data_IF_545370848196
#
_entry.id   IF_545370848196
#
_cell.length_a   1.000
_cell.length_b   1.000
_cell.length_c   1.000
_cell.angle_alpha   90.00
_cell.angle_beta   90.00
_cell.angle_gamma   90.00
#
_symmetry.space_group_name_H-M   'P 1'
#
loop_
_entity.id
_entity.type
_entity.pdbx_description
1 polymer ?
#
# COMPACT_ATOMS: atom_id res chain seq x y z
N UNK A 1 15.98 5.40 5.98
CA UNK A 1 17.59 5.69 5.28
C UNK A 1 18.10 6.82 6.66
N UNK A 2 19.18 6.60 7.08
CA UNK A 2 19.86 7.56 7.73
C UNK A 2 20.89 8.27 6.88
N UNK A 3 21.09 9.64 7.31
CA UNK A 3 21.94 10.75 6.85
C UNK A 3 23.37 10.36 7.27
N UNK A 4 23.92 11.46 5.98
CA UNK A 4 25.43 10.78 5.88
C UNK A 4 26.43 11.13 7.27
N UNK A 5 25.75 12.20 8.37
CA UNK A 5 26.40 12.89 9.66
C UNK A 5 25.87 11.10 10.77
N UNK A 6 24.54 10.86 10.32
CA UNK A 6 25.10 9.16 11.48
C UNK A 6 25.28 8.20 10.72
N UNK A 7 25.63 8.34 8.98
CA UNK A 7 26.48 7.15 8.66
C UNK A 7 27.97 7.59 9.49
N UNK A 8 28.46 8.48 9.00
CA UNK A 8 29.75 8.73 9.84
C UNK A 8 29.70 8.48 11.26
N UNK A 9 28.90 8.79 12.02
CA UNK A 9 29.07 8.43 13.74
C UNK A 9 29.13 6.92 13.81
N UNK A 10 28.18 5.94 13.12
CA UNK A 10 28.20 4.86 13.27
C UNK A 10 29.55 4.22 12.42
N UNK A 11 30.04 4.61 10.90
CA UNK A 11 31.67 4.50 10.85
C UNK A 11 32.48 4.38 12.21
N UNK A 12 32.77 5.40 12.88
CA UNK A 12 33.83 5.95 13.72
C UNK A 12 33.27 5.11 14.82
N UNK A 13 31.85 4.33 15.10
CA UNK A 13 32.03 3.46 16.42
C UNK A 13 32.07 2.57 16.23
N UNK A 14 32.07 1.73 14.83
CA UNK A 14 32.52 0.88 14.93
C UNK A 14 33.91 0.76 14.63
N UNK A 15 34.80 1.67 14.20
CA UNK A 15 36.37 1.57 14.15
C UNK A 15 36.70 1.79 15.52
N UNK A 16 36.09 2.31 16.62
CA UNK A 16 36.83 2.48 18.26
C UNK A 16 36.61 0.91 18.84
N UNK A 17 35.14 0.40 18.24
CA UNK A 17 35.12 -0.81 18.77
C UNK A 17 36.10 -1.98 18.45
N UNK A 18 36.54 -1.99 16.92
CA UNK A 18 37.31 -2.41 16.59
C UNK A 18 38.79 -2.78 17.42
N UNK A 19 39.03 -1.07 17.20
CA UNK A 19 40.30 -0.87 18.25
C UNK A 19 40.59 -0.91 19.37
N UNK A 20 39.20 -1.31 20.17
CA UNK A 20 38.97 -2.11 22.17
C UNK A 20 38.92 -3.50 21.34
N UNK A 21 39.19 -4.22 20.38
CA UNK A 21 39.19 -5.46 20.08
C UNK A 21 37.89 -6.29 19.64
N UNK A 22 36.57 -5.37 19.60
CA UNK A 22 35.56 -6.01 19.22
C UNK A 22 35.49 -6.71 17.62
N UNK A 23 34.20 -7.40 17.66
CA UNK A 23 33.90 -8.04 15.95
C UNK A 23 33.32 -7.17 15.37
N UNK A 24 33.69 -6.69 14.20
CA UNK A 24 33.21 -5.27 13.59
C UNK A 24 31.37 -5.44 12.83
N UNK A 25 31.52 -6.85 12.58
CA UNK A 25 30.09 -7.32 11.79
C UNK A 25 29.12 -7.76 13.24
N UNK A 26 29.56 -8.23 14.48
CA UNK A 26 29.11 -8.29 15.51
C UNK A 26 28.37 -6.81 16.30
N UNK A 27 29.44 -5.72 15.85
CA UNK A 27 28.94 -4.50 16.28
C UNK A 27 27.99 -3.79 15.33
N UNK A 28 28.19 -4.04 13.95
CA UNK A 28 27.30 -3.90 12.76
C UNK A 28 25.70 -4.31 12.78
N UNK A 29 25.96 -5.92 13.41
CA UNK A 29 24.71 -6.16 13.19
C UNK A 29 23.63 -5.85 14.85
N UNK A 30 24.20 -5.33 15.63
CA UNK A 30 24.20 -4.72 16.85
C UNK A 30 22.61 -3.39 16.87
N UNK A 31 22.71 -3.14 15.22
CA UNK A 31 22.00 -1.58 15.02
C UNK A 31 20.78 -2.58 14.22
N UNK A 32 19.55 -2.53 15.09
CA UNK A 32 18.34 -3.55 14.66
C UNK A 32 17.95 -2.24 13.79
N UNK A 33 18.05 -1.32 13.75
CA UNK A 33 17.27 -0.01 13.06
C UNK A 33 18.07 -0.11 11.34
N UNK A 34 18.87 -0.47 11.57
CA UNK A 34 19.75 0.10 9.99
C UNK A 34 19.10 -1.35 8.85
N UNK A 35 18.85 -0.41 7.79
CA UNK A 35 18.15 -1.34 6.50
C UNK A 35 19.60 -2.30 5.83
N UNK A 36 19.16 -3.33 5.34
CA UNK A 36 20.23 -4.60 4.88
C UNK A 36 21.00 -3.48 3.72
N UNK A 37 20.69 -2.78 3.13
CA UNK A 37 21.45 -2.06 2.02
C UNK A 37 22.34 -0.81 2.78
N UNK A 38 21.91 -0.34 4.23
CA UNK A 38 22.35 1.03 5.34
C UNK A 38 23.66 -0.26 5.68
N UNK A 39 23.70 -1.96 6.14
CA UNK A 39 24.47 -2.38 6.58
C UNK A 39 25.37 -2.92 5.32
N UNK A 40 25.18 -3.35 3.95
CA UNK A 40 25.96 -3.34 3.70
C UNK A 40 26.67 -2.20 2.68
N UNK A 41 26.92 -1.20 2.99
CA UNK A 41 27.12 -0.05 2.53
C UNK A 41 28.43 0.46 3.83
N UNK A 42 27.57 0.42 4.78
CA UNK A 42 28.26 0.65 5.97
C UNK A 42 29.55 0.07 6.34
N UNK A 43 29.34 -1.72 6.24
CA UNK A 43 30.00 -2.87 6.04
C UNK A 43 31.39 -2.38 5.16
N UNK A 44 30.98 -2.02 4.00
CA UNK A 44 32.28 -2.08 3.07
C UNK A 44 32.81 -0.94 3.27
N UNK A 45 32.37 0.04 4.04
CA UNK A 45 33.46 1.05 4.34
C UNK A 45 34.42 1.06 5.41
N UNK A 46 34.10 -0.20 6.57
CA UNK A 46 34.86 -0.77 7.45
C UNK A 46 35.40 -1.92 7.17
N UNK A 47 35.54 -2.29 5.74
CA UNK A 47 36.53 -3.33 5.17
C UNK A 47 35.88 -5.01 5.70
N UNK A 48 34.21 -4.46 5.74
CA UNK A 48 33.89 -6.00 5.88
C UNK A 48 32.32 -6.30 4.97
N UNK A 49 32.07 -7.79 4.94
CA UNK A 49 31.09 -7.71 3.82
C UNK A 49 29.74 -8.14 4.52
N UNK A 50 28.64 -7.60 4.51
CA UNK A 50 27.33 -8.01 5.34
C UNK A 50 26.68 -9.10 4.40
N UNK A 51 26.73 -10.22 4.79
CA UNK A 51 25.83 -11.02 4.08
C UNK A 51 24.76 -11.20 4.99
N UNK A 52 23.15 -10.46 4.81
CA UNK A 52 22.04 -10.94 5.73
C UNK A 52 21.73 -12.45 5.23
N UNK A 53 20.54 -13.28 6.26
CA UNK A 53 20.27 -14.10 6.19
C UNK A 53 19.26 -14.06 5.51
N UNK A 54 17.97 -15.20 4.73
CA UNK A 54 17.05 -15.22 4.11
C UNK A 54 15.95 -14.65 5.60
N UNK A 55 15.85 -15.13 6.38
CA UNK A 55 15.16 -14.70 7.31
C UNK A 55 14.98 -13.08 6.97
N UNK A 56 16.01 -11.91 7.53
CA UNK A 56 16.14 -11.01 7.40
C UNK A 56 15.75 -10.11 6.61
N UNK A 57 16.39 -10.58 4.69
CA UNK A 57 15.84 -10.31 3.93
C UNK A 57 14.40 -10.29 3.47
N UNK A 58 13.76 -11.39 3.94
CA UNK A 58 12.37 -11.86 3.66
C UNK A 58 11.66 -10.44 4.95
N UNK A 59 12.11 -10.81 5.91
CA UNK A 59 11.40 -9.67 7.07
C UNK A 59 11.43 -8.07 6.49
N UNK A 60 12.46 -7.56 6.15
CA UNK A 60 12.76 -6.53 5.98
C UNK A 60 11.93 -5.75 4.47
N UNK A 61 12.15 -7.42 3.23
CA UNK A 61 11.28 -6.88 2.18
C UNK A 61 9.33 -7.13 2.46
N UNK A 62 9.35 -7.72 3.35
CA UNK A 62 7.60 -8.01 3.48
C UNK A 62 6.94 -6.74 3.91
N UNK A 63 8.40 -5.87 4.86
CA UNK A 63 7.93 -4.43 5.97
C UNK A 63 8.14 -3.44 4.41
N UNK A 64 8.77 -3.43 3.28
CA UNK A 64 8.83 -2.73 2.21
C UNK A 64 7.73 -2.54 1.15
N UNK A 65 7.16 -4.12 0.94
CA UNK A 65 6.07 -3.98 -0.01
C UNK A 65 4.48 -3.54 1.05
N UNK A 66 4.33 -3.66 1.73
CA UNK A 66 3.79 -3.21 2.65
C UNK A 66 3.36 -2.19 3.44
N UNK A 67 4.87 -1.33 3.27
CA UNK A 67 4.73 0.40 3.06
C UNK A 67 4.60 0.58 1.47
N UNK A 68 4.68 -0.03 0.87
CA UNK A 68 4.21 0.19 -0.91
C UNK A 68 2.90 0.32 -0.89
N UNK A 69 2.18 -1.19 -0.62
CA UNK A 69 0.84 -1.37 -0.57
C UNK A 69 0.19 -0.09 0.10
N UNK A 70 0.57 0.50 1.55
CA UNK A 70 -0.43 1.64 2.08
C UNK A 70 -0.35 3.09 1.20
N UNK A 71 0.95 3.08 0.52
CA UNK A 71 1.54 3.99 -0.33
C UNK A 71 0.53 4.16 -1.66
N UNK A 72 0.57 3.20 -2.25
CA UNK A 72 -0.55 2.51 -3.39
C UNK A 72 -1.68 2.73 -2.76
N UNK A 73 -2.60 2.42 -1.80
CA UNK A 73 -3.88 2.91 -1.33
C UNK A 73 -4.02 4.31 -1.15
N UNK A 74 -3.35 4.87 -0.50
CA UNK A 74 -3.62 6.58 -0.19
C UNK A 74 -3.04 7.31 -1.66
N UNK A 75 -2.63 6.84 -2.35
CA UNK A 75 -2.09 7.49 -3.58
C UNK A 75 -3.41 7.74 -4.46
N UNK A 76 -4.41 6.98 -4.03
CA UNK A 76 -5.99 6.64 -4.69
C UNK A 76 -6.27 6.44 -5.74
N UNK A 77 -7.27 7.10 -6.22
CA UNK A 77 -7.42 6.48 -7.77
C UNK A 77 -7.80 7.89 -8.74
N UNK A 78 -7.67 8.03 -9.64
CA UNK A 78 -7.87 8.87 -10.68
C UNK A 78 -9.15 8.68 -11.56
N UNK A 79 -10.68 9.03 -11.60
CA UNK A 79 -11.79 8.41 -12.56
C UNK A 79 -11.94 9.70 -12.97
N UNK A 80 -12.84 9.72 -14.42
CA UNK A 80 -13.22 11.02 -14.90
C UNK A 80 -14.69 11.14 -14.60
N UNK A 81 -14.78 12.38 -13.99
CA UNK A 81 -15.95 13.50 -13.74
C UNK A 81 -16.36 13.92 -14.95
N UNK A 82 -17.68 13.77 -15.19
CA UNK A 82 -18.35 15.01 -16.31
C UNK A 82 -17.33 15.25 -17.73
N UNK A 83 -16.25 14.20 -17.92
CA UNK A 83 -15.80 14.32 -18.70
C UNK A 83 -14.00 15.03 -18.50
N UNK A 84 -13.54 14.75 -17.02
CA UNK A 84 -12.63 15.47 -16.52
C UNK A 84 -11.95 14.84 -15.48
N UNK A 85 -11.07 14.37 -15.69
CA UNK A 85 -9.68 13.54 -15.00
C UNK A 85 -9.96 13.87 -13.60
N UNK A 86 -10.55 13.74 -12.18
CA UNK A 86 -10.39 14.12 -10.77
C UNK A 86 -9.65 13.24 -9.85
N UNK A 87 -8.64 13.27 -9.58
CA UNK A 87 -8.13 12.58 -7.91
C UNK A 87 -8.71 12.37 -7.09
N UNK A 88 -8.74 11.01 -5.85
CA UNK A 88 -9.35 11.02 -4.75
C UNK A 88 -8.30 10.52 -4.74
N UNK A 89 -7.69 10.97 -3.66
CA UNK A 89 -6.62 10.25 -2.24
C UNK A 89 -7.27 9.83 -1.37
N UNK A 90 -6.83 8.30 -0.62
CA UNK A 90 -7.41 7.50 0.27
C UNK A 90 -6.96 7.72 1.43
N UNK A 91 -6.41 8.92 1.85
CA UNK A 91 -5.58 9.19 2.83
C UNK A 91 -6.07 8.93 4.74
N UNK A 92 -5.75 7.84 5.23
CA UNK A 92 -5.76 7.63 6.72
C UNK A 92 -5.96 9.06 7.19
N UNK A 93 -4.37 9.52 7.46
CA UNK A 93 -4.40 10.61 8.28
C UNK A 93 -5.30 12.22 7.70
N UNK A 94 -5.50 12.38 6.86
CA UNK A 94 -6.98 13.25 6.27
C UNK A 94 -8.17 12.68 6.54
N UNK A 95 -8.33 11.66 6.98
CA UNK A 95 -9.85 11.08 7.29
C UNK A 95 -10.61 11.20 6.07
N UNK A 96 -9.75 10.43 4.82
CA UNK A 96 -10.85 10.63 3.50
C UNK A 96 -11.69 9.37 3.49
N UNK A 97 -11.29 8.26 3.92
CA UNK A 97 -11.61 6.74 4.05
C UNK A 97 -12.63 6.37 4.85
N UNK A 98 -13.27 7.15 6.05
CA UNK A 98 -14.29 7.19 6.76
C UNK A 98 -15.49 7.99 6.17
N UNK A 99 -14.86 9.35 5.62
CA UNK A 99 -15.57 10.38 5.08
C UNK A 99 -16.57 9.87 3.45
N UNK A 100 -16.23 8.67 2.67
CA UNK A 100 -16.07 8.51 1.57
C UNK A 100 -17.52 7.18 1.93
N UNK A 101 -17.48 6.72 2.89
CA UNK A 101 -18.42 5.70 3.29
C UNK A 101 -19.73 6.17 3.81
N UNK A 102 -19.65 7.07 4.74
CA UNK A 102 -20.43 8.01 4.69
C UNK A 102 -21.29 8.79 3.78
N UNK A 103 -20.45 9.43 3.14
CA UNK A 103 -21.00 10.40 1.92
C UNK A 103 -21.80 9.02 0.78
N UNK A 104 -21.42 8.18 0.54
CA UNK A 104 -21.88 7.33 -0.07
C UNK A 104 -23.45 6.65 0.42
N UNK A 105 -23.58 6.59 1.75
CA UNK A 105 -24.53 6.34 2.54
C UNK A 105 -25.65 6.80 2.15
N UNK A 106 -25.09 8.50 2.73
CA UNK A 106 -25.87 10.01 2.60
C UNK A 106 -26.76 10.07 1.41
N UNK A 107 -25.43 9.92 0.22
CA UNK A 107 -26.12 10.09 -1.28
C UNK A 107 -27.14 8.95 -1.65
N UNK A 108 -27.07 7.83 -1.08
CA UNK A 108 -27.76 6.84 -1.16
C UNK A 108 -29.41 6.61 -0.55
N UNK A 109 -29.29 7.39 0.81
CA UNK A 109 -30.29 7.71 1.62
C UNK A 109 -31.09 8.59 1.41
N UNK A 110 -30.37 10.11 1.10
CA UNK A 110 -31.20 11.28 0.71
C UNK A 110 -31.78 11.24 -0.79
N UNK A 111 -30.98 10.71 -1.55
CA UNK A 111 -31.20 11.05 -3.44
C UNK A 111 -30.13 12.09 -3.52
N UNK A 112 -29.56 13.18 -2.53
CA UNK A 112 -28.78 14.87 -3.04
C UNK A 112 -27.61 14.58 -2.85
N UNK A 113 -27.24 15.89 -3.59
CA UNK A 113 -25.59 15.35 -3.88
C UNK A 113 -24.76 16.03 -2.83
N UNK A 114 -23.49 15.30 -2.19
CA UNK A 114 -22.80 15.38 -1.40
C UNK A 114 -21.64 16.34 -1.55
N UNK A 115 -21.05 17.14 -0.13
CA UNK A 115 -19.96 17.81 -0.86
C UNK A 115 -18.95 16.71 -0.29
N UNK A 116 -18.08 16.92 -1.53
CA UNK A 116 -16.73 16.07 -1.20
C UNK A 116 -15.65 16.84 -2.15
N UNK A 117 -14.09 16.48 -1.63
CA UNK A 117 -12.62 17.18 -2.40
C UNK A 117 -12.30 15.79 -3.04
N UNK A 118 -11.63 16.53 -4.16
CA UNK A 118 -10.48 15.68 -4.92
C UNK A 118 -8.99 16.22 -4.09
N UNK A 119 -8.37 15.07 -4.55
CA UNK A 119 -7.09 15.53 -3.75
C UNK A 119 -6.19 16.80 -3.90
N UNK A 120 -5.19 17.58 -3.49
CA UNK A 120 -4.19 18.55 -3.91
C UNK A 120 -4.89 19.77 -3.69
N UNK A 121 -5.83 19.93 -2.43
CA UNK A 121 -6.39 21.30 -2.04
C UNK A 121 -7.42 22.20 -3.32
N UNK A 122 -7.76 21.19 -4.05
CA UNK A 122 -9.43 21.26 -4.41
C UNK A 122 -10.34 21.93 -3.92
N UNK A 123 -11.09 23.26 -4.30
CA UNK A 123 -12.40 23.37 -3.79
C UNK A 123 -13.06 22.07 -3.25
N UNK A 124 -14.25 21.89 -2.22
CA UNK A 124 -14.95 21.40 -2.47
C UNK A 124 -16.23 21.65 -2.99
N UNK A 125 -16.76 20.57 -4.09
CA UNK A 125 -17.38 20.25 -4.74
C UNK A 125 -18.38 19.40 -4.72
N UNK A 126 -19.54 19.87 -4.98
CA UNK A 126 -21.10 18.71 -4.98
C UNK A 126 -20.70 17.86 -5.84
N UNK A 127 -21.43 16.55 -5.52
CA UNK A 127 -21.61 15.17 -7.06
C UNK A 127 -22.30 14.98 -6.19
N UNK A 128 -23.37 14.19 -7.76
CA UNK A 128 -24.45 13.26 -7.48
C UNK A 128 -24.20 11.86 -6.67
N UNK A 129 -25.43 11.32 -6.41
CA UNK A 129 -25.50 9.99 -5.80
C UNK A 129 -24.68 9.20 -6.94
N UNK A 130 -25.04 9.46 -8.47
CA UNK A 130 -24.04 8.60 -9.46
C UNK A 130 -22.76 8.82 -9.26
N UNK A 131 -22.31 9.92 -9.46
CA UNK A 131 -20.90 10.49 -8.92
C UNK A 131 -20.31 9.97 -7.79
N UNK A 132 -20.84 10.11 -6.29
CA UNK A 132 -20.27 9.19 -4.74
C UNK A 132 -20.13 7.99 -5.14
N UNK A 133 -21.15 7.26 -5.97
CA UNK A 133 -21.39 6.01 -5.77
C UNK A 133 -20.12 5.22 -6.46
N UNK A 134 -19.78 6.31 -8.35
CA UNK A 134 -18.70 5.77 -8.79
C UNK A 134 -16.99 6.16 -8.30
N UNK A 135 -17.44 7.25 -7.12
CA UNK A 135 -15.94 7.68 -6.11
C UNK A 135 -16.05 6.17 -5.32
N UNK A 136 -16.77 6.01 -4.39
CA UNK A 136 -16.71 4.72 -3.60
C UNK A 136 -16.52 3.53 -4.32
N UNK A 137 -16.99 3.47 -5.51
CA UNK A 137 -16.40 2.26 -6.45
C UNK A 137 -15.08 2.10 -6.40
N UNK A 138 -14.49 3.25 -7.29
CA UNK A 138 -13.17 3.04 -7.04
C UNK A 138 -12.31 3.21 -6.43
N UNK A 139 -12.50 4.00 -4.95
CA UNK A 139 -11.94 3.91 -4.14
C UNK A 139 -11.77 2.20 -3.35
N UNK A 140 -12.92 1.82 -3.21
CA UNK A 140 -13.07 0.53 -2.29
C UNK A 140 -12.26 -0.14 -3.23
N UNK A 141 -12.25 -0.56 -4.50
CA UNK A 141 -11.91 -1.59 -5.34
C UNK A 141 -10.58 -1.79 -5.40
N UNK A 142 -10.06 0.03 -5.77
CA UNK A 142 -8.43 0.00 -5.39
C UNK A 142 -7.81 -0.10 -4.66
N UNK A 143 -8.62 -0.02 -2.82
CA UNK A 143 -8.16 -0.71 -1.69
C UNK A 143 -7.96 -2.43 -1.94
N UNK A 144 -9.23 -2.86 -2.26
CA UNK A 144 -9.20 -4.15 -2.17
C UNK A 144 -8.11 -5.00 -3.10
N UNK A 145 -7.76 -4.49 -4.41
CA UNK A 145 -7.10 -4.90 -5.46
C UNK A 145 -5.56 -4.60 -4.78
N UNK A 146 -5.16 -3.42 -4.03
CA UNK A 146 -3.71 -3.54 -3.61
C UNK A 146 -3.83 -4.12 -2.55
N UNK A 147 -4.62 -4.23 -0.96
CA UNK A 147 -4.50 -5.47 0.03
C UNK A 147 -4.36 -6.86 -0.63
N UNK A 148 -5.18 -7.40 -1.34
CA UNK A 148 -5.18 -8.32 -1.96
C UNK A 148 -4.36 -9.01 -2.41
N UNK A 149 -3.46 -7.86 -3.59
CA UNK A 149 -2.45 -7.91 -3.82
C UNK A 149 -1.05 -8.10 -3.02
N UNK A 150 -0.81 -7.48 -2.08
CA UNK A 150 0.17 -7.48 -1.12
C UNK A 150 0.27 -8.75 -0.14
N UNK A 151 -1.17 -9.18 -0.03
CA UNK A 151 -1.13 -10.71 0.63
C UNK A 151 -0.45 -11.75 -0.28
N UNK A 152 -1.42 -11.89 -1.23
CA UNK A 152 -1.00 -13.08 -2.17
C UNK A 152 0.70 -12.63 -2.95
N UNK A 153 1.14 -11.95 -2.69
CA UNK A 153 2.71 -11.49 -2.90
C UNK A 153 3.43 -12.25 -2.06
N UNK A 154 3.27 -11.53 -0.39
CA UNK A 154 3.79 -11.82 0.78
C UNK A 154 3.20 -13.63 1.28
N UNK A 155 2.59 -14.34 0.67
CA UNK A 155 2.11 -15.16 0.62
C UNK A 155 3.35 -16.21 -0.43
N UNK A 156 3.29 -15.77 -1.60
CA UNK A 156 4.11 -16.36 -2.70
C UNK A 156 5.83 -15.90 -2.26
N UNK A 157 6.11 -15.17 -2.06
CA UNK A 157 7.20 -14.72 -1.65
C UNK A 157 8.02 -16.11 -0.36
N UNK A 158 7.13 -15.60 0.92
CA UNK A 158 7.52 -16.73 1.64
C UNK A 158 7.46 -18.31 1.25
N UNK A 159 6.12 -18.39 0.78
CA UNK A 159 6.17 -20.44 -0.01
C UNK A 159 7.34 -20.65 -1.18
N UNK A 160 7.80 -19.78 -1.91
CA UNK A 160 8.88 -19.72 -2.80
C UNK A 160 10.42 -19.94 -2.52
N UNK A 161 10.36 -19.06 -1.48
CA UNK A 161 12.27 -18.68 -1.61
C UNK A 161 12.34 -19.03 0.07
N UNK A 162 12.96 -20.27 0.13
CA UNK A 162 13.38 -21.20 1.43
C UNK A 162 14.75 -21.37 1.56
N UNK A 163 15.91 -21.01 0.35
CA UNK A 163 17.03 -21.54 0.68
C UNK A 163 17.69 -19.94 1.03
N UNK A 164 18.90 -19.95 1.58
CA UNK A 164 20.07 -18.85 1.70
C UNK A 164 20.52 -18.36 0.63
N UNK A 165 20.48 -18.91 -0.66
CA UNK A 165 20.89 -18.57 -1.78
C UNK A 165 19.86 -17.80 -3.10
N UNK A 166 18.18 -17.68 -1.86
CA UNK A 166 17.42 -17.16 -2.49
C UNK A 166 17.90 -15.72 -2.00
N UNK A 167 18.71 -14.64 -1.35
CA UNK A 167 18.75 -13.52 -0.33
C UNK A 167 18.44 -12.38 -1.40
N UNK A 168 19.51 -12.57 -2.81
CA UNK A 168 19.87 -11.49 -3.28
C UNK A 168 18.36 -11.85 -4.47
N UNK A 169 17.94 -12.59 -4.77
CA UNK A 169 16.27 -12.83 -5.67
C UNK A 169 15.21 -11.96 -4.50
N UNK A 170 15.13 -12.32 -3.38
CA UNK A 170 13.98 -11.60 -2.32
C UNK A 170 14.25 -9.78 -2.24
N UNK A 171 15.22 -9.86 -2.37
CA UNK A 171 15.86 -8.28 -1.93
C UNK A 171 15.89 -7.67 -3.15
N UNK A 172 16.00 -8.28 -4.99
CA UNK A 172 15.42 -8.34 -6.22
C UNK A 172 13.84 -7.50 -6.11
N UNK A 173 12.26 -8.12 -5.46
CA UNK A 173 11.37 -7.57 -5.70
C UNK A 173 11.37 -7.00 -5.00
N UNK A 174 10.32 -6.18 -6.18
CA UNK A 174 9.72 -5.12 -5.92
C UNK A 174 8.20 -4.87 -6.21
N UNK A 175 7.60 -3.82 -5.34
CA UNK A 175 6.40 -3.44 -5.91
C UNK A 175 5.42 -3.67 -7.46
N UNK A 176 4.42 -4.42 -7.54
CA UNK A 176 4.03 -4.69 -9.13
C UNK A 176 4.63 -6.33 -9.77
N UNK A 177 5.64 -6.85 -8.98
CA UNK A 177 6.16 -8.52 -9.36
C UNK A 177 4.66 -9.40 -9.69
N UNK A 178 4.91 -9.66 -10.71
CA UNK A 178 3.48 -10.64 -11.22
C UNK A 178 3.45 -11.77 -10.29
N UNK A 179 2.29 -11.76 -9.83
CA UNK A 179 1.65 -12.89 -9.16
C UNK A 179 1.16 -13.89 -10.64
N UNK A 180 1.57 -15.18 -10.04
CA UNK A 180 1.54 -16.43 -10.42
C UNK A 180 0.99 -17.21 -9.37
N UNK A 181 0.52 -18.92 -10.30
CA UNK A 181 -0.15 -19.83 -9.87
C UNK A 181 -1.30 -19.39 -8.48
N UNK A 182 -1.34 -20.46 -7.87
CA UNK A 182 -2.51 -20.31 -7.10
C UNK A 182 -2.47 -19.02 -6.23
N UNK A 183 -1.87 -18.04 -6.13
CA UNK A 183 -1.59 -16.64 -5.71
C UNK A 183 -2.28 -15.72 -6.91
N UNK A 184 -1.73 -16.26 -8.59
CA UNK A 184 -3.01 -15.03 -8.63
C UNK A 184 -4.34 -15.77 -9.11
N UNK A 185 -4.39 -16.97 -9.03
CA UNK A 185 -6.24 -17.48 -9.01
C UNK A 185 -6.70 -16.70 -7.52
N UNK A 186 -6.21 -17.21 -6.29
CA UNK A 186 -6.99 -16.60 -5.52
C UNK A 186 -7.09 -14.81 -5.07
N UNK A 187 -6.16 -14.14 -5.78
CA UNK A 187 -6.56 -12.41 -6.35
C UNK A 187 -7.47 -12.75 -7.42
N UNK A 188 -7.31 -13.54 -8.58
CA UNK A 188 -8.81 -13.29 -9.51
C UNK A 188 -9.82 -13.49 -8.79
N UNK A 189 -10.08 -14.29 -7.76
CA UNK A 189 -11.38 -14.99 -7.53
C UNK A 189 -12.13 -13.30 -6.66
N UNK A 190 -10.76 -12.99 -5.96
CA UNK A 190 -11.39 -11.99 -4.69
C UNK A 190 -11.80 -10.90 -5.42
N UNK A 191 -10.68 -10.34 -6.41
CA UNK A 191 -11.85 -9.38 -7.43
C UNK A 191 -12.97 -10.02 -8.15
N UNK A 192 -13.27 -11.18 -8.15
CA UNK A 192 -14.59 -11.42 -9.31
C UNK A 192 -15.56 -11.21 -8.26
N UNK A 193 -15.53 -11.54 -6.95
CA UNK A 193 -16.39 -11.74 -5.80
C UNK A 193 -16.99 -10.38 -5.75
N UNK A 194 -15.54 -9.22 -5.32
CA UNK A 194 -15.56 -7.80 -5.43
C UNK A 194 -16.43 -7.00 -6.18
N UNK A 195 -16.34 -7.20 -7.08
CA UNK A 195 -16.96 -6.94 -8.27
C UNK A 195 -18.69 -7.18 -7.95
N UNK A 196 -18.72 -8.50 -7.86
CA UNK A 196 -19.92 -8.96 -7.70
C UNK A 196 -20.89 -8.03 -6.36
N UNK A 197 -19.98 -8.03 -5.24
CA UNK A 197 -20.48 -6.96 -4.37
C UNK A 197 -20.85 -6.03 -4.61
N UNK A 198 -19.66 -4.56 -5.28
CA UNK A 198 -19.74 -3.36 -6.29
C UNK A 198 -21.33 -3.20 -6.89
N UNK A 199 -21.50 -4.52 -7.71
CA UNK A 199 -22.62 -4.40 -8.23
C UNK A 199 -23.59 -4.41 -7.40
N UNK A 200 -24.26 -5.01 -6.81
CA UNK A 200 -25.32 -5.38 -5.83
C UNK A 200 -25.65 -3.96 -4.95
N UNK A 201 -24.39 -3.78 -4.69
CA UNK A 201 -24.70 -2.24 -3.73
C UNK A 201 -24.91 -1.07 -4.35
N UNK A 202 -24.65 -1.09 -5.48
CA UNK A 202 -24.58 0.68 -6.65
C UNK A 202 -26.13 -0.26 -7.17
N UNK A 203 -26.81 -1.15 -7.78
CA UNK A 203 -27.71 -1.78 -8.08
C UNK A 203 -29.38 -1.61 -7.53
N UNK A 204 -29.02 -1.19 -6.02
CA UNK A 204 -29.85 -0.43 -5.61
C UNK A 204 -30.85 1.12 -5.86
N UNK A 205 -29.94 1.77 -6.68
CA UNK A 205 -29.86 3.02 -7.18
C UNK A 205 -31.49 2.76 -7.70
N UNK A 206 -31.60 1.98 -8.79
CA UNK A 206 -32.39 1.96 -10.02
C UNK A 206 -34.05 2.08 -9.40
N UNK A 207 -34.21 1.07 -8.23
CA UNK A 207 -35.26 0.94 -7.82
C UNK A 207 -36.16 1.43 -6.93
N UNK A 208 -35.74 2.60 -6.18
CA UNK A 208 -36.41 3.56 -5.38
C UNK A 208 -36.51 4.76 -6.28
N UNK A 209 -36.36 5.47 -7.25
CA UNK A 209 -36.76 6.30 -8.20
C UNK A 209 -37.80 5.73 -8.56
N UNK A 210 -38.59 5.12 -9.10
CA UNK A 210 -39.71 4.88 -9.55
C UNK A 210 -41.03 4.52 -8.96
N UNK A 211 -40.89 5.07 -7.49
CA UNK A 211 -42.00 4.80 -6.62
C UNK A 211 -42.18 5.99 -5.80
N UNK A 212 -41.86 7.68 -6.38
CA UNK A 212 -42.22 8.73 -6.09
C UNK A 212 -42.74 9.38 -7.21
N UNK A 213 -44.13 8.39 -8.24
CA UNK A 213 -44.88 8.79 -8.34
C UNK A 213 -46.32 9.51 -8.20
N UNK A 214 -47.09 10.37 -7.79
CA UNK A 214 -48.60 10.34 -7.65
C UNK A 214 -49.16 10.53 -6.11
N UNK A 215 -49.77 12.07 -5.66
CA UNK A 215 -50.69 13.01 -6.11
C UNK A 215 -50.39 14.16 -5.25
N UNK A 216 -50.82 15.22 -5.76
CA UNK A 216 -51.68 16.17 -4.86
C UNK A 216 -51.59 16.86 -3.43
#
# INVERSE_FOLDING_TARGET
MINDMQKKILVKAIEIGVESGENALEILKSYPNLSIAEKQEIGKEVGIEYSPTLAEALTEKIAELSSACNKAIEDGVTIQINGVDEHFSYGIASGDQSNIDSLFLMAKTSGLSQPYHCSGGGSCKLYTPEQMSAIYVAEKMNTTAQTTYFNQLKEMITDTYKSENDVDVVLGITWGTPLSGKYLDNYNLIMAQSNLIVKAVTKNESKDAENTEVTA
#
